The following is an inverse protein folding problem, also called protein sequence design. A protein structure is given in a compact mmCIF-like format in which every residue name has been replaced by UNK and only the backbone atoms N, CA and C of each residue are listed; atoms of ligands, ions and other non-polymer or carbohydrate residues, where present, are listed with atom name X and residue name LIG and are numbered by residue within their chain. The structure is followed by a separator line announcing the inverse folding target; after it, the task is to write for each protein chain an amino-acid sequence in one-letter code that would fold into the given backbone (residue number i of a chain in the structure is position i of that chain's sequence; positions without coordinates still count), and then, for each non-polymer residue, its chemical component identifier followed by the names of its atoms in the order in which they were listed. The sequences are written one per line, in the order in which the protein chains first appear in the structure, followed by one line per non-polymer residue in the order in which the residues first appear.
data_IF_187394578874
#
_entry.id   IF_187394578874
#
_cell.length_a   1.000
_cell.length_b   1.000
_cell.length_c   1.000
_cell.angle_alpha   90.00
_cell.angle_beta   90.00
_cell.angle_gamma   90.00
#
_symmetry.space_group_name_H-M   'P 1'
#
loop_
_entity.id
_entity.type
_entity.pdbx_description
1 polymer ?
#
# COMPACT_ATOMS: atom_id res chain seq x y z
N UNK A 1 11.49 13.47 -11.66
CA UNK A 1 10.49 13.65 -10.75
C UNK A 1 9.30 14.17 -11.23
N UNK A 2 8.03 13.62 -11.21
CA UNK A 2 6.99 13.95 -11.83
C UNK A 2 6.34 15.03 -11.46
N UNK A 3 5.76 15.73 -11.97
CA UNK A 3 4.64 17.14 -11.92
C UNK A 3 4.01 17.25 -10.99
N UNK A 4 2.99 16.30 -10.92
CA UNK A 4 2.08 16.43 -9.71
C UNK A 4 3.27 16.28 -8.23
N UNK A 5 3.69 15.27 -8.17
CA UNK A 5 4.76 15.60 -6.44
C UNK A 5 5.19 16.76 -6.58
N UNK A 6 5.69 17.50 -7.22
CA UNK A 6 6.67 18.85 -7.27
C UNK A 6 5.52 20.18 -6.84
N UNK A 7 4.53 20.10 -7.52
CA UNK A 7 2.86 20.89 -7.16
C UNK A 7 2.15 20.06 -5.38
N UNK A 8 2.42 18.95 -5.00
CA UNK A 8 1.71 18.59 -4.03
C UNK A 8 2.80 18.84 -2.84
N UNK A 9 4.13 18.46 -2.69
CA UNK A 9 5.50 18.35 -1.73
C UNK A 9 6.10 20.06 -1.61
N UNK A 10 6.17 20.55 -3.02
CA UNK A 10 6.91 22.19 -3.20
C UNK A 10 8.37 21.31 -3.46
N UNK A 11 8.74 20.82 -3.70
CA UNK A 11 10.11 19.65 -3.63
C UNK A 11 10.64 19.89 -5.10
N UNK A 12 10.96 20.82 -5.69
CA UNK A 12 11.64 20.74 -7.06
C UNK A 12 13.17 19.97 -7.46
N UNK A 13 13.79 19.93 -8.67
CA UNK A 13 15.01 19.08 -9.20
C UNK A 13 16.03 19.44 -8.43
N UNK A 14 16.01 20.86 -8.52
CA UNK A 14 16.83 21.25 -7.40
C UNK A 14 17.33 20.96 -6.08
N UNK A 15 16.55 21.11 -5.55
CA UNK A 15 16.40 20.58 -3.75
C UNK A 15 16.59 19.47 -3.59
N UNK A 16 15.69 18.42 -4.62
CA UNK A 16 16.41 16.88 -4.37
C UNK A 16 17.96 16.60 -4.69
N UNK A 17 18.75 17.41 -5.81
CA UNK A 17 20.38 17.18 -6.06
C UNK A 17 20.91 17.30 -5.29
N UNK A 18 20.40 18.52 -4.13
CA UNK A 18 21.42 18.69 -2.76
C UNK A 18 20.74 17.81 -1.48
N UNK A 19 20.11 16.96 -1.95
CA UNK A 19 19.45 15.93 -0.60
C UNK A 19 20.59 14.98 -0.48
N UNK A 20 20.67 14.42 0.54
CA UNK A 20 21.02 13.09 1.06
C UNK A 20 20.40 12.15 0.46
N UNK A 21 21.66 10.73 0.05
CA UNK A 21 21.27 9.39 -0.79
C UNK A 21 19.85 8.63 0.79
N UNK A 22 18.94 7.74 0.46
CA UNK A 22 18.29 7.34 1.06
C UNK A 22 19.29 6.61 2.32
N UNK A 23 20.04 5.93 2.09
CA UNK A 23 20.63 5.13 3.06
C UNK A 23 21.56 6.00 3.47
N UNK A 24 21.93 7.44 3.19
CA UNK A 24 22.66 8.24 3.62
C UNK A 24 21.94 9.16 4.78
N UNK A 25 20.53 9.36 4.84
CA UNK A 25 19.39 9.88 5.18
C UNK A 25 18.95 9.05 6.20
N UNK A 26 18.95 7.64 6.35
CA UNK A 26 18.73 6.53 7.33
C UNK A 26 19.41 6.75 8.66
N UNK A 27 20.85 6.09 7.90
CA UNK A 27 21.95 6.11 8.95
C UNK A 27 22.30 7.59 9.55
N UNK A 28 21.91 8.34 8.89
CA UNK A 28 21.99 10.14 9.59
C UNK A 28 20.44 10.06 10.82
N UNK A 29 19.50 9.68 10.58
CA UNK A 29 18.37 9.62 11.58
C UNK A 29 19.05 8.63 12.26
N UNK A 30 19.28 7.14 11.84
CA UNK A 30 19.68 6.45 13.27
C UNK A 30 20.16 7.10 14.22
N UNK A 31 21.65 7.58 13.57
CA UNK A 31 22.64 8.32 14.51
C UNK A 31 21.61 9.23 15.66
N UNK A 32 20.88 10.01 15.10
CA UNK A 32 20.21 11.22 15.64
C UNK A 32 19.45 10.62 16.47
N UNK A 33 18.52 9.64 16.56
CA UNK A 33 17.34 9.49 17.16
C UNK A 33 17.69 7.51 18.14
N UNK A 34 18.95 7.11 17.77
CA UNK A 34 19.63 6.22 18.83
C UNK A 34 18.79 4.64 18.06
N UNK A 35 18.87 4.24 18.93
CA UNK A 35 18.67 2.55 18.83
C UNK A 35 17.22 1.71 19.57
N UNK A 36 16.59 1.12 19.66
CA UNK A 36 14.99 0.81 20.15
C UNK A 36 14.43 2.11 19.89
N UNK A 37 14.16 2.38 18.88
CA UNK A 37 13.10 3.62 18.98
C UNK A 37 11.96 2.87 18.52
N UNK A 38 10.64 3.36 19.07
CA UNK A 38 8.93 3.58 18.01
C UNK A 38 8.73 4.63 17.66
N UNK A 39 8.48 4.23 16.59
CA UNK A 39 7.81 5.59 15.37
C UNK A 39 6.22 5.87 15.79
N UNK A 40 6.30 7.47 15.77
CA UNK A 40 4.75 7.68 15.77
C UNK A 40 4.10 8.39 14.75
N UNK A 41 3.16 7.95 14.37
CA UNK A 41 2.33 8.43 12.67
C UNK A 41 1.44 9.00 12.55
N UNK A 42 1.23 9.96 11.45
CA UNK A 42 -0.32 10.15 11.82
C UNK A 42 -1.40 9.23 10.92
N UNK A 43 -0.40 7.77 10.33
CA UNK A 43 -0.87 7.24 9.85
C UNK A 43 -0.38 5.87 9.39
N UNK A 44 -1.05 4.80 8.56
CA UNK A 44 -0.21 3.77 8.45
C UNK A 44 0.80 3.49 7.43
N UNK A 45 1.00 4.93 6.61
CA UNK A 45 1.27 4.88 4.84
C UNK A 45 2.72 4.98 5.00
N UNK A 46 3.23 5.62 6.20
CA UNK A 46 4.38 5.88 6.28
C UNK A 46 5.76 5.01 6.51
N UNK A 47 5.38 3.70 7.39
CA UNK A 47 5.75 2.93 7.49
C UNK A 47 5.73 2.09 6.39
N UNK A 48 4.48 1.69 5.41
CA UNK A 48 4.96 1.03 4.28
C UNK A 48 6.02 1.79 3.27
N UNK A 49 5.95 2.74 3.23
CA UNK A 49 6.95 3.90 2.14
C UNK A 49 8.09 3.39 2.58
N UNK A 50 8.49 3.68 4.01
CA UNK A 50 9.73 3.02 4.99
C UNK A 50 10.12 1.78 4.37
N UNK A 51 9.83 0.85 5.14
CA UNK A 51 9.61 -0.49 4.69
C UNK A 51 10.75 -0.90 2.94
N UNK A 52 9.34 -0.02 2.31
CA UNK A 52 9.75 -0.54 1.08
C UNK A 52 11.59 0.13 0.25
N UNK A 53 11.65 1.57 1.01
CA UNK A 53 12.59 1.89 0.42
C UNK A 53 13.86 1.22 0.94
N UNK A 54 13.63 1.05 2.19
CA UNK A 54 14.78 -0.04 2.93
C UNK A 54 15.52 -1.01 2.35
N UNK A 55 13.85 -2.47 1.61
CA UNK A 55 14.10 -3.15 0.84
C UNK A 55 14.79 -3.29 -0.13
N UNK A 56 14.36 -2.11 -0.69
CA UNK A 56 14.93 -1.75 -2.06
C UNK A 56 16.05 -1.26 -2.30
N UNK A 57 17.00 -1.07 -1.07
CA UNK A 57 18.32 -0.36 -0.86
C UNK A 57 18.93 -1.37 0.04
N UNK A 58 18.24 -2.57 0.64
CA UNK A 58 19.31 -3.94 0.91
C UNK A 58 19.89 -2.87 2.74
N UNK A 59 18.77 -2.53 3.32
CA UNK A 59 19.36 -1.92 4.36
C UNK A 59 18.81 -2.54 5.64
N UNK A 60 19.34 -2.64 6.20
CA UNK A 60 18.82 -2.66 8.09
C UNK A 60 18.36 -1.82 8.79
N UNK A 61 17.34 -2.09 9.52
CA UNK A 61 16.03 -1.50 10.13
C UNK A 61 16.20 -2.22 11.57
N UNK A 62 16.73 -3.04 11.80
CA UNK A 62 16.88 -3.74 13.47
C UNK A 62 17.11 -2.78 14.69
N UNK A 63 17.47 -1.40 14.18
CA UNK A 63 16.99 -0.38 15.38
C UNK A 63 15.76 0.16 15.93
N UNK A 64 14.74 0.29 14.84
CA UNK A 64 13.24 0.41 14.91
C UNK A 64 12.58 -0.62 15.60
N UNK A 65 12.37 -0.41 16.73
CA UNK A 65 11.51 -1.69 17.55
C UNK A 65 10.12 -1.72 17.06
N UNK A 66 9.26 -0.52 16.77
CA UNK A 66 7.70 -0.67 16.41
C UNK A 66 7.35 0.86 15.85
N UNK A 67 5.79 0.67 15.54
CA UNK A 67 5.03 1.98 14.89
C UNK A 67 3.75 1.74 15.40
N UNK A 68 3.84 3.21 16.12
CA UNK A 68 2.66 4.21 16.33
C UNK A 68 1.75 4.88 15.60
N UNK A 69 0.59 3.69 15.15
CA UNK A 69 -0.55 5.33 15.12
C UNK A 69 -1.49 5.60 15.46
N UNK A 70 -0.71 7.28 15.07
CA UNK A 70 -1.38 8.13 16.21
C UNK A 70 -2.93 8.36 16.27
N UNK A 71 -3.64 8.29 15.02
CA UNK A 71 -4.90 8.52 14.27
C UNK A 71 -5.67 7.71 15.42
N UNK A 72 -5.11 5.90 15.54
CA UNK A 72 -5.87 5.20 15.63
C UNK A 72 -6.04 5.67 17.26
N UNK A 73 -5.29 6.58 18.44
CA UNK A 73 -5.12 6.66 19.72
C UNK A 73 -6.24 8.29 19.43
N UNK A 74 -6.13 8.59 18.19
CA UNK A 74 -7.04 10.27 18.33
C UNK A 74 -8.34 9.81 18.25
N UNK A 75 -8.57 8.72 17.68
CA UNK A 75 -9.76 8.18 17.18
C UNK A 75 -10.86 7.46 18.77
N UNK A 76 -10.08 7.10 19.23
CA UNK A 76 -9.87 6.20 20.90
C UNK A 76 -10.81 7.58 21.86
N UNK A 77 -9.72 7.94 21.83
CA UNK A 77 -10.17 9.22 22.88
C UNK A 77 -11.40 10.33 22.20
N UNK A 78 -11.17 10.44 21.20
CA UNK A 78 -12.22 11.59 20.73
C UNK A 78 -13.77 10.57 20.27
N UNK A 79 -14.10 9.62 20.44
CA UNK A 79 -15.27 8.67 19.97
C UNK A 79 -15.36 8.57 18.34
N UNK A 80 -14.13 8.27 17.92
CA UNK A 80 -14.16 8.97 16.42
C UNK A 80 -14.43 7.17 16.00
N UNK A 81 -14.85 7.69 14.37
CA UNK A 81 -15.05 6.69 13.88
C UNK A 81 -14.23 5.58 13.33
N UNK A 82 -14.03 4.04 12.64
CA UNK A 82 -12.53 3.66 12.44
C UNK A 82 -12.44 4.40 10.70
N UNK A 83 -12.59 4.90 10.28
CA UNK A 83 -12.27 5.82 8.86
C UNK A 83 -11.10 6.56 9.75
N UNK A 84 -10.93 6.39 8.42
CA UNK A 84 -8.76 7.46 8.45
C UNK A 84 -9.87 8.72 8.05
N UNK A 85 -8.83 9.58 9.28
CA UNK A 85 -8.64 11.05 9.11
C UNK A 85 -7.61 11.62 8.76
N UNK A 86 -8.03 13.16 7.94
CA UNK A 86 -7.30 14.09 7.49
C UNK A 86 -6.24 14.36 8.93
N UNK A 87 -5.11 14.85 8.83
CA UNK A 87 -4.41 15.32 10.08
C UNK A 87 -5.02 16.64 10.35
N UNK A 88 -5.15 17.73 9.33
CA UNK A 88 -6.17 18.76 9.24
C UNK A 88 -7.31 18.60 10.51
N UNK A 89 -8.23 17.88 10.18
CA UNK A 89 -9.31 16.97 11.34
C UNK A 89 -8.92 17.52 12.33
N UNK A 90 -7.71 16.47 12.84
CA UNK A 90 -7.88 16.20 14.27
C UNK A 90 -7.12 17.54 15.00
N UNK A 91 -6.12 18.40 13.88
CA UNK A 91 -6.09 20.17 14.14
C UNK A 91 -7.14 20.66 14.51
N UNK A 92 -7.92 20.58 13.73
CA UNK A 92 -9.40 21.53 13.60
C UNK A 92 -10.25 21.31 14.93
N UNK A 93 -10.23 20.00 15.67
CA UNK A 93 -10.78 19.66 16.92
C UNK A 93 -10.09 20.10 17.90
N UNK A 94 -8.83 20.06 18.08
CA UNK A 94 -7.87 21.04 18.96
C UNK A 94 -7.70 22.00 19.13
N UNK A 95 -8.16 22.88 17.95
CA UNK A 95 -7.84 24.19 18.09
C UNK A 95 -6.68 24.63 17.37
N UNK A 96 -5.90 23.93 16.48
CA UNK A 96 -4.31 24.24 16.42
C UNK A 96 -4.46 24.47 15.28
N UNK A 97 -3.67 25.68 15.40
CA UNK A 97 -3.40 26.79 14.27
C UNK A 97 -2.42 25.99 13.61
N UNK A 98 -2.68 26.12 12.02
CA UNK A 98 -1.89 25.48 10.53
C UNK A 98 -0.84 26.28 10.47
N UNK A 99 0.53 27.22 11.03
CA UNK A 99 1.14 27.66 11.39
C UNK A 99 2.53 27.25 10.18
N UNK A 100 2.15 25.81 9.52
CA UNK A 100 3.06 25.69 8.36
C UNK A 100 2.81 25.15 7.11
N UNK A 101 3.65 24.63 6.18
CA UNK A 101 2.76 24.69 4.91
C UNK A 101 2.07 23.28 4.78
N UNK A 102 0.74 22.86 4.16
CA UNK A 102 0.69 21.56 4.51
C UNK A 102 1.42 20.89 3.11
N UNK A 103 1.57 18.63 3.55
CA UNK A 103 2.34 18.41 2.83
C UNK A 103 3.98 18.51 2.25
N UNK A 104 4.33 19.13 3.55
CA UNK A 104 5.83 19.12 3.90
C UNK A 104 5.75 18.60 4.99
N UNK A 105 7.12 17.35 4.80
CA UNK A 105 7.02 16.53 5.90
C UNK A 105 7.37 16.94 7.39
N UNK A 106 8.11 17.90 7.32
CA UNK A 106 8.71 17.99 8.80
C UNK A 106 7.17 19.11 9.60
N UNK A 107 6.98 19.50 8.30
CA UNK A 107 5.58 20.12 9.06
C UNK A 107 4.74 19.73 9.60
N UNK A 108 4.27 18.32 8.81
CA UNK A 108 3.14 17.51 8.98
C UNK A 108 3.88 16.33 10.45
N UNK A 109 4.37 16.04 10.85
CA UNK A 109 5.79 15.43 11.96
C UNK A 109 5.50 16.70 13.12
N UNK A 110 5.27 17.93 12.75
CA UNK A 110 5.08 18.48 13.91
C UNK A 110 3.96 19.05 14.02
N UNK A 111 2.66 19.16 13.10
CA UNK A 111 1.61 18.78 13.67
C UNK A 111 1.11 17.62 14.31
N UNK A 112 1.57 16.94 13.64
CA UNK A 112 1.48 15.35 14.91
C UNK A 112 1.58 15.41 16.10
N UNK A 113 3.14 16.36 16.33
CA UNK A 113 3.55 16.09 17.51
C UNK A 113 2.76 16.81 18.27
N UNK A 114 2.22 18.09 17.79
CA UNK A 114 0.85 18.35 18.52
C UNK A 114 -0.22 18.68 18.78
N UNK A 115 -0.81 17.07 17.99
CA UNK A 115 -1.77 16.48 18.22
C UNK A 115 -1.92 15.80 18.95
N UNK A 116 -0.33 15.22 19.35
CA UNK A 116 0.24 13.93 20.41
C UNK A 116 0.34 14.36 21.97
N UNK A 117 0.39 15.99 22.11
CA UNK A 117 0.28 16.69 22.87
C UNK A 117 -1.05 17.35 23.63
N UNK A 118 -1.81 17.06 22.93
CA UNK A 118 -3.45 16.98 23.39
C UNK A 118 -4.30 15.31 23.65
N UNK A 119 -3.86 14.47 23.48
CA UNK A 119 -3.65 13.18 23.78
C UNK A 119 -3.26 12.40 24.88
N UNK A 120 -4.17 11.58 25.68
CA UNK A 120 -3.23 11.05 26.97
C UNK A 120 -2.98 9.47 26.08
N UNK A 121 -1.37 10.05 26.09
CA UNK A 121 -0.71 8.80 25.41
C UNK A 121 -0.06 7.61 26.27
N UNK A 122 -0.52 8.08 27.13
CA UNK A 122 -0.13 6.92 28.36
C UNK A 122 -1.42 5.70 27.84
N UNK A 123 -2.47 6.43 28.05
CA UNK A 123 -3.99 5.20 27.93
C UNK A 123 -3.75 4.84 26.55
N UNK A 124 -3.54 5.63 25.82
CA UNK A 124 -3.97 5.15 24.53
C UNK A 124 -2.48 4.18 23.77
N UNK A 125 -1.82 3.92 24.21
CA UNK A 125 -0.57 2.78 24.04
C UNK A 125 -0.76 1.62 24.77
N UNK A 126 -1.68 1.99 25.97
CA UNK A 126 -2.11 1.10 27.30
C UNK A 126 -3.04 -0.09 26.12
N UNK A 127 -3.78 0.68 25.08
CA UNK A 127 -5.34 0.25 24.83
C UNK A 127 -4.89 -0.16 23.22
N UNK A 128 -3.72 0.03 23.02
CA UNK A 128 -3.28 0.55 21.16
C UNK A 128 -3.30 -1.14 20.62
N UNK A 129 -3.09 -1.80 21.35
CA UNK A 129 -2.56 -3.72 20.43
C UNK A 129 -4.02 -4.22 20.40
N UNK A 130 -5.09 -3.70 21.35
CA UNK A 130 -6.47 -4.42 21.50
C UNK A 130 -7.32 -3.23 20.56
N UNK A 131 -6.83 -1.88 20.38
CA UNK A 131 -7.90 -1.35 19.00
C UNK A 131 -7.20 -1.52 17.81
N UNK A 132 -5.94 -2.38 17.37
CA UNK A 132 -5.11 -2.93 16.05
C UNK A 132 -5.83 -4.11 15.95
N UNK A 133 -6.42 -4.90 17.05
CA UNK A 133 -7.13 -6.37 16.82
C UNK A 133 -8.44 -6.04 16.61
N UNK A 134 -9.15 -5.38 17.31
CA UNK A 134 -10.66 -4.96 17.18
C UNK A 134 -10.97 -3.99 15.80
N UNK A 135 -9.59 -3.35 15.28
CA UNK A 135 -9.78 -3.15 13.97
C UNK A 135 -9.79 -4.36 12.84
N UNK A 136 -8.90 -5.15 12.82
CA UNK A 136 -8.58 -6.17 12.26
C UNK A 136 -9.40 -7.39 12.15
N UNK A 137 -10.25 -7.33 13.78
CA UNK A 137 -11.69 -8.62 13.59
C UNK A 137 -12.58 -7.79 12.84
N UNK A 138 -13.03 -8.84 11.96
CA UNK A 138 -14.57 -8.29 11.38
C UNK A 138 -15.24 -8.53 12.02
N UNK A 139 -16.19 -7.17 11.99
CA UNK A 139 -17.34 -7.28 12.45
C UNK A 139 -18.49 -8.22 11.40
N UNK A 140 -19.39 -8.66 12.28
CA UNK A 140 -20.81 -9.68 11.49
C UNK A 140 -20.78 -8.04 10.32
N UNK A 141 -21.13 -8.46 8.96
CA UNK A 141 -21.06 -8.01 7.81
C UNK A 141 -22.07 -6.80 8.29
N UNK A 142 -21.68 -5.78 8.61
CA UNK A 142 -22.96 -4.68 8.31
C UNK A 142 -21.88 -3.43 7.39
N UNK A 143 -22.70 -3.18 5.88
CA UNK A 143 -22.36 -2.65 4.70
C UNK A 143 -22.13 -1.25 5.27
N UNK A 144 -20.98 -1.09 5.23
CA UNK A 144 -20.65 0.82 4.62
C UNK A 144 -19.60 0.92 3.55
N UNK A 145 -19.90 1.62 2.94
CA UNK A 145 -18.95 1.92 1.63
C UNK A 145 -17.70 3.04 2.60
N UNK A 146 -16.36 3.55 1.89
CA UNK A 146 -16.34 4.11 0.71
C UNK A 146 -14.88 3.79 0.47
N UNK A 147 -14.89 2.97 -0.88
CA UNK A 147 -13.69 2.61 -1.94
C UNK A 147 -14.08 3.78 -3.29
N UNK A 148 -13.38 4.17 -3.50
CA UNK A 148 -14.27 5.34 -4.96
C UNK A 148 -13.72 4.25 -6.49
N UNK A 149 -13.76 2.70 -6.01
CA UNK A 149 -14.08 2.25 -7.39
C UNK A 149 -15.19 0.76 -7.22
N UNK A 150 -15.20 0.50 -8.47
CA UNK A 150 -16.55 -0.03 -8.09
C UNK A 150 -16.20 -1.74 -7.00
N UNK A 151 -17.71 -1.70 -6.43
CA UNK A 151 -17.86 -2.80 -5.81
C UNK A 151 -16.77 -3.99 -6.49
N UNK A 152 -15.74 -4.86 -5.97
CA UNK A 152 -15.61 -6.14 -6.80
C UNK A 152 -16.61 -7.28 -6.66
N UNK A 153 -16.81 -7.58 -8.16
CA UNK A 153 -18.06 -9.00 -8.65
C UNK A 153 -17.08 -10.07 -7.66
N UNK A 154 -16.50 -10.28 -7.36
CA UNK A 154 -15.44 -11.49 -6.55
C UNK A 154 -13.81 -10.95 -6.18
N UNK A 155 -13.52 -11.52 -4.88
CA UNK A 155 -13.14 -11.48 -4.18
C UNK A 155 -12.34 -12.93 -3.75
N UNK A 156 -11.32 -13.33 -4.13
CA UNK A 156 -11.07 -15.16 -3.67
C UNK A 156 -9.54 -15.28 -3.25
N UNK A 157 -9.29 -16.12 -2.37
CA UNK A 157 -7.67 -16.33 -1.94
C UNK A 157 -7.25 -17.55 -2.14
N UNK A 158 -6.25 -17.85 -2.56
CA UNK A 158 -5.42 -19.61 -3.25
C UNK A 158 -4.58 -19.60 -2.29
N UNK A 159 -4.19 -20.96 -2.30
CA UNK A 159 -3.08 -21.28 -1.61
C UNK A 159 -2.71 -22.62 -2.43
N UNK A 160 -1.40 -22.92 -1.36
CA UNK A 160 -0.33 -22.32 -1.78
C UNK A 160 0.34 -22.94 -2.98
N UNK A 161 0.84 -22.32 -3.66
CA UNK A 161 1.94 -22.69 -4.87
C UNK A 161 3.10 -22.78 -4.47
N UNK A 162 4.06 -23.62 -5.07
CA UNK A 162 5.58 -23.79 -4.77
C UNK A 162 6.01 -22.49 -5.55
N UNK A 163 5.62 -22.34 -6.67
CA UNK A 163 5.76 -20.96 -7.31
C UNK A 163 4.89 -20.49 -8.17
N UNK A 164 5.44 -19.23 -9.04
CA UNK A 164 4.64 -18.44 -9.72
C UNK A 164 3.90 -19.08 -10.98
N UNK A 165 5.07 -19.67 -11.54
CA UNK A 165 4.75 -20.50 -12.44
C UNK A 165 3.90 -21.89 -12.71
N UNK A 166 3.47 -22.09 -11.45
CA UNK A 166 2.69 -22.90 -10.95
C UNK A 166 1.13 -22.39 -10.89
N UNK A 167 1.07 -21.51 -9.84
CA UNK A 167 0.06 -20.44 -9.97
C UNK A 167 -0.38 -19.88 -11.49
N UNK A 168 0.35 -19.86 -12.15
CA UNK A 168 -0.12 -19.19 -13.44
C UNK A 168 -0.33 -20.48 -14.24
N UNK A 169 -0.52 -21.77 -13.74
CA UNK A 169 -0.96 -23.19 -14.18
C UNK A 169 -2.10 -23.51 -13.81
N UNK A 170 -2.45 -22.82 -12.73
CA UNK A 170 -3.80 -22.96 -12.24
C UNK A 170 -4.72 -22.49 -12.82
N UNK A 171 -5.72 -23.11 -13.89
CA UNK A 171 -6.80 -22.57 -14.60
C UNK A 171 -7.90 -21.77 -14.02
N UNK A 172 -8.19 -22.78 -12.53
CA UNK A 172 -9.24 -21.90 -11.48
C UNK A 172 -8.39 -20.70 -11.01
N UNK A 173 -7.54 -20.15 -11.06
CA UNK A 173 -6.70 -18.96 -10.78
C UNK A 173 -7.05 -18.25 -11.89
N UNK A 174 -6.36 -18.71 -13.40
CA UNK A 174 -6.06 -17.20 -14.30
C UNK A 174 -7.04 -17.31 -14.84
N UNK A 175 -7.78 -18.24 -15.09
CA UNK A 175 -9.16 -18.17 -16.20
C UNK A 175 -9.96 -18.34 -15.34
N UNK A 176 -11.01 -17.46 -14.84
CA UNK A 176 -12.29 -17.53 -13.86
C UNK A 176 -13.64 -17.58 -14.20
N UNK A 177 -14.40 -17.86 -14.40
CA UNK A 177 -15.33 -17.64 -15.25
C UNK A 177 -16.27 -16.49 -14.43
N UNK A 178 -17.37 -15.99 -15.01
CA UNK A 178 -18.19 -14.61 -14.85
C UNK A 178 -18.81 -14.82 -13.18
N UNK A 179 -18.52 -13.60 -12.60
CA UNK A 179 -19.35 -13.95 -11.37
C UNK A 179 -20.21 -13.50 -11.21
N UNK A 180 -21.36 -13.38 -12.53
CA UNK A 180 -22.54 -12.98 -12.76
C UNK A 180 -22.91 -14.19 -12.93
N UNK A 181 -22.91 -15.36 -14.32
CA UNK A 181 -23.74 -16.33 -14.57
C UNK A 181 -22.74 -17.34 -14.83
N UNK A 182 -21.51 -17.41 -13.90
CA UNK A 182 -20.70 -18.50 -14.06
C UNK A 182 -20.36 -19.09 -15.70
N UNK A 183 -20.37 -18.55 -16.60
CA UNK A 183 -19.70 -19.05 -17.88
C UNK A 183 -18.36 -18.56 -18.18
N UNK A 184 -17.85 -19.27 -19.01
CA UNK A 184 -16.44 -19.59 -19.25
C UNK A 184 -16.14 -17.89 -19.81
N UNK A 185 -15.00 -16.77 -19.50
CA UNK A 185 -14.88 -15.26 -20.43
C UNK A 185 -13.70 -15.63 -20.91
N UNK A 186 -13.27 -14.80 -22.11
CA UNK A 186 -12.06 -14.71 -23.25
C UNK A 186 -11.43 -13.86 -22.42
N UNK A 187 -10.59 -14.18 -21.97
CA UNK A 187 -9.28 -13.32 -21.32
C UNK A 187 -8.46 -12.85 -22.58
N UNK A 188 -8.21 -11.99 -22.48
CA UNK A 188 -6.49 -11.01 -22.45
C UNK A 188 -5.23 -11.83 -22.58
N UNK A 189 -4.43 -10.73 -22.35
CA UNK A 189 -2.82 -10.96 -21.99
C UNK A 189 -2.69 -10.64 -20.35
N UNK A 190 -1.46 -11.28 -19.68
CA UNK A 190 -1.75 -11.08 -18.62
C UNK A 190 -0.25 -10.37 -18.85
N UNK A 191 -0.60 -8.92 -17.89
CA UNK A 191 0.25 -7.96 -17.86
C UNK A 191 0.85 -8.24 -16.25
N UNK A 192 2.24 -7.75 -16.16
CA UNK A 192 3.09 -7.72 -15.16
C UNK A 192 2.68 -6.19 -14.62
N UNK A 193 2.45 -6.14 -13.37
CA UNK A 193 2.10 -4.35 -12.78
C UNK A 193 3.51 -4.21 -12.13
N UNK A 194 4.35 -5.01 -11.78
CA UNK A 194 5.71 -5.18 -10.69
C UNK A 194 4.77 -5.38 -9.36
N UNK A 195 6.41 -5.33 -8.53
CA UNK A 195 5.73 -6.03 -7.13
C UNK A 195 4.57 -6.91 -6.71
N UNK A 196 4.50 -7.51 -7.35
CA UNK A 196 3.84 -8.81 -7.13
C UNK A 196 2.52 -9.21 -7.91
N UNK A 197 2.17 -7.93 -8.81
CA UNK A 197 0.49 -7.74 -9.16
C UNK A 197 0.59 -7.94 -10.60
N UNK A 198 -0.55 -8.64 -11.23
CA UNK A 198 -0.86 -8.73 -12.41
C UNK A 198 -2.11 -7.92 -12.56
N UNK A 199 -2.70 -7.85 -13.98
CA UNK A 199 -3.80 -8.32 -14.48
C UNK A 199 -4.16 -8.44 -15.89
N UNK A 200 -5.51 -8.40 -15.82
CA UNK A 200 -5.73 -9.15 -17.43
C UNK A 200 -7.12 -8.76 -17.52
N UNK A 201 -7.75 -8.43 -18.40
CA UNK A 201 -9.03 -7.85 -18.75
C UNK A 201 -9.72 -9.81 -19.36
N UNK A 202 -10.77 -9.49 -18.99
CA UNK A 202 -11.72 -10.95 -19.42
C UNK A 202 -12.66 -10.30 -19.65
N UNK A 203 -13.60 -10.83 -20.79
CA UNK A 203 -14.69 -10.38 -21.35
C UNK A 203 -15.74 -11.66 -21.25
N UNK A 204 -16.86 -11.41 -20.93
CA UNK A 204 -18.28 -12.12 -20.74
C UNK A 204 -19.04 -11.95 -22.03
N UNK A 205 -19.90 -12.85 -22.75
CA UNK A 205 -20.34 -12.48 -23.96
C UNK A 205 -21.70 -12.05 -23.21
N UNK A 206 -22.03 -12.08 -22.13
CA UNK A 206 -23.28 -11.43 -21.86
C UNK A 206 -23.36 -10.66 -20.60
N UNK A 207 -22.13 -10.38 -20.18
CA UNK A 207 -22.06 -8.85 -18.99
C UNK A 207 -21.17 -8.26 -19.04
N UNK A 208 -20.77 -8.04 -20.09
CA UNK A 208 -19.52 -7.50 -20.59
C UNK A 208 -17.80 -7.69 -19.89
N UNK A 209 -17.24 -6.39 -20.03
CA UNK A 209 -15.58 -6.84 -19.53
C UNK A 209 -15.52 -6.78 -17.75
N UNK A 210 -14.43 -7.10 -17.75
CA UNK A 210 -14.03 -7.57 -16.53
C UNK A 210 -12.38 -7.06 -16.10
N UNK A 211 -12.01 -6.60 -15.29
CA UNK A 211 -10.47 -6.73 -14.64
C UNK A 211 -10.41 -7.19 -13.69
N UNK A 212 -9.73 -8.17 -14.17
CA UNK A 212 -9.06 -9.36 -13.05
C UNK A 212 -7.80 -9.05 -12.61
N UNK A 213 -7.68 -9.06 -11.52
CA UNK A 213 -6.29 -8.79 -10.55
C UNK A 213 -5.67 -9.69 -10.20
N UNK A 214 -4.57 -10.31 -9.97
CA UNK A 214 -3.35 -11.33 -8.92
C UNK A 214 -2.23 -10.33 -8.30
N UNK A 215 -2.76 -10.58 -7.17
CA UNK A 215 -1.82 -9.87 -5.98
C UNK A 215 -1.10 -11.58 -5.17
N UNK A 216 -0.03 -11.78 -5.68
CA UNK A 216 0.87 -12.51 -4.98
C UNK A 216 1.59 -12.32 -3.57
N UNK A 217 1.59 -13.02 -2.37
CA UNK A 217 2.34 -13.00 -1.20
C UNK A 217 3.10 -13.84 -0.95
N UNK A 218 4.17 -13.69 -1.15
CA UNK A 218 5.29 -14.98 -0.76
C UNK A 218 5.49 -15.60 0.87
N UNK A 219 5.18 -16.47 1.50
CA UNK A 219 5.17 -16.53 2.66
C UNK A 219 6.85 -16.85 3.30
N UNK A 220 7.09 -17.25 4.41
CA UNK A 220 8.54 -17.39 4.75
C UNK A 220 8.79 -19.04 4.51
N UNK A 221 8.22 -20.05 3.96
CA UNK A 221 8.39 -20.97 3.43
C UNK A 221 8.53 -20.93 2.25
N UNK A 222 8.80 -19.91 1.59
CA UNK A 222 8.90 -19.65 0.28
C UNK A 222 7.92 -19.89 -0.61
N UNK A 223 6.77 -20.23 -0.02
CA UNK A 223 5.90 -20.90 -0.73
C UNK A 223 4.62 -19.69 -1.37
N UNK A 224 3.93 -19.47 -2.16
CA UNK A 224 2.98 -17.76 -2.92
C UNK A 224 1.45 -18.38 -2.26
N UNK A 225 0.68 -17.95 -1.74
CA UNK A 225 -0.57 -17.54 -1.71
C UNK A 225 -0.79 -16.34 -3.00
N UNK A 226 -2.03 -16.28 -3.45
CA UNK A 226 -2.79 -15.56 -4.81
C UNK A 226 -3.81 -14.85 -4.39
N UNK A 227 -4.00 -13.46 -4.24
CA UNK A 227 -5.31 -12.86 -3.72
C UNK A 227 -5.72 -12.71 -5.41
N UNK A 228 -7.35 -12.90 -5.86
CA UNK A 228 -7.79 -12.74 -7.05
C UNK A 228 -9.08 -11.98 -6.65
N UNK A 229 -8.91 -10.71 -7.13
CA UNK A 229 -10.11 -9.53 -7.63
C UNK A 229 -10.81 -9.29 -8.64
N UNK A 230 -11.85 -9.18 -8.63
CA UNK A 230 -12.51 -9.22 -10.30
C UNK A 230 -13.32 -7.67 -10.22
N UNK A 231 -13.12 -7.27 -11.12
CA UNK A 231 -13.90 -5.70 -11.15
C UNK A 231 -14.73 -5.50 -12.20
N UNK A 232 -15.97 -4.94 -12.54
CA UNK A 232 -16.44 -4.84 -13.63
C UNK A 232 -15.34 -3.65 -14.34
N UNK A 233 -15.03 -4.14 -15.88
CA UNK A 233 -14.52 -3.22 -16.47
C UNK A 233 -14.89 -1.63 -16.88
N UNK A 234 -14.87 -0.69 -16.77
CA UNK A 234 -16.03 0.43 -17.42
C UNK A 234 -14.52 1.09 -18.61
N UNK A 235 -14.75 1.70 -19.37
CA UNK A 235 -13.82 2.20 -20.19
C UNK A 235 -12.33 2.73 -20.05
N UNK A 236 -12.31 3.29 -18.63
CA UNK A 236 -11.25 4.21 -17.84
C UNK A 236 -10.62 2.77 -17.75
N UNK A 237 -11.06 1.67 -16.99
CA UNK A 237 -10.00 0.77 -16.75
C UNK A 237 -9.84 -0.04 -17.98
N UNK A 238 -10.59 -0.10 -18.93
CA UNK A 238 -9.87 -0.89 -20.45
C UNK A 238 -8.67 -0.06 -21.12
N UNK A 239 -8.99 1.40 -20.83
CA UNK A 239 -7.45 1.76 -21.67
C UNK A 239 -6.73 2.01 -20.72
N UNK A 240 -7.14 1.99 -19.24
CA UNK A 240 -5.49 1.51 -18.54
C UNK A 240 -4.83 0.52 -19.16
N UNK A 241 -5.87 -0.73 -18.98
CA UNK A 241 -5.32 -1.87 -19.06
C UNK A 241 -4.89 -2.12 -20.68
N UNK A 242 -5.18 -1.54 -21.33
CA UNK A 242 -4.22 -0.85 -22.82
C UNK A 242 -3.44 -0.71 -23.07
N UNK A 243 -3.22 0.50 -22.32
CA UNK A 243 -1.95 1.48 -22.38
C UNK A 243 -0.59 1.18 -21.40
N UNK A 244 -1.02 -0.19 -20.43
CA UNK A 244 -0.16 -1.31 -19.90
C UNK A 244 0.32 -2.78 -20.80
N UNK A 245 -0.71 -2.99 -21.42
CA UNK A 245 -0.31 -3.78 -22.24
C UNK A 245 0.26 -3.69 -23.46
N UNK A 246 0.40 -2.06 -23.80
CA UNK A 246 1.11 -2.35 -25.03
C UNK A 246 2.51 -1.71 -24.83
N UNK A 247 2.88 -1.82 -23.18
CA UNK A 247 4.47 -1.30 -22.91
C UNK A 247 5.76 -2.39 -23.38
N UNK A 248 6.34 -1.90 -24.16
CA UNK A 248 7.22 -3.57 -24.24
C UNK A 248 7.73 -3.70 -22.89
N UNK A 249 7.75 -5.34 -22.54
CA UNK A 249 8.02 -5.51 -21.05
C UNK A 249 9.44 -5.53 -20.79
N UNK A 250 9.49 -5.08 -20.11
CA UNK A 250 11.17 -5.07 -19.03
C UNK A 250 11.72 -6.11 -19.23
N UNK A 251 12.43 -6.58 -20.35
CA UNK A 251 13.07 -7.48 -20.34
C UNK A 251 13.87 -7.67 -19.03
N UNK A 252 14.01 -7.87 -18.33
CA UNK A 252 15.38 -8.00 -16.89
C UNK A 252 16.88 -8.46 -17.68
N UNK A 253 17.80 -7.63 -17.92
CA UNK A 253 19.08 -7.87 -18.13
C UNK A 253 19.38 -8.59 -17.83
N UNK A 254 19.44 -10.10 -17.94
CA UNK A 254 19.99 -11.46 -17.73
C UNK A 254 21.63 -11.21 -17.56
N UNK A 255 22.44 -10.37 -16.39
CA UNK A 255 23.79 -10.21 -16.41
C UNK A 255 24.23 -11.91 -16.67
N UNK A 256 24.82 -12.40 -17.66
CA UNK A 256 25.76 -13.45 -17.62
C UNK A 256 26.70 -13.44 -16.68
N UNK A 257 26.94 -14.15 -16.05
CA UNK A 257 28.38 -14.27 -15.23
C UNK A 257 29.34 -15.35 -16.67
N UNK A 258 29.97 -14.56 -17.43
CA UNK A 258 31.08 -15.26 -18.22
C UNK A 258 32.18 -15.68 -16.69
N UNK A 259 32.08 -16.75 -16.30
CA UNK A 259 33.45 -17.12 -15.81
C UNK A 259 34.58 -17.27 -16.50
N UNK A 260 35.57 -16.08 -16.55
CA UNK A 260 37.20 -16.39 -16.93
C UNK A 260 37.55 -17.68 -16.33
N UNK A 261 38.20 -18.18 -16.96
CA UNK A 261 39.39 -19.47 -16.60
C UNK A 261 40.19 -18.66 -16.92
#
# INVERSE_FOLDING_TARGET
MHYKVKKLTGFDKERLALGASFPEALERLRTWCGENVTFLTWGYDDRYIMEQNIIIHDLDWDWITDWVNLQLIYNLQTGGDKNQKALSTAMAHFGIEQTRVAHDALGDAYNTGLVCSQLDLGLGLAQYTDAVKAMAAKPPKEKKAENNGPDPLQHMSFAPFSSKGEAFADKNLVAPSCPICDREMTLKKWVNQGDQRYMNLAECPEHGKDLVRLKFRRGDDGAYSVTRIIYPADESLERFYGKKASQPGHRGKRRSRVKKI
#
